data_IF_208327760012
#
_entry.id   IF_208327760012
#
_cell.length_a   1.000
_cell.length_b   1.000
_cell.length_c   1.000
_cell.angle_alpha   90.00
_cell.angle_beta   90.00
_cell.angle_gamma   90.00
#
_symmetry.space_group_name_H-M   'P 1'
#
loop_
_entity.id
_entity.type
_entity.pdbx_description
1 polymer ?
#
# COMPACT_ATOMS: atom_id res chain seq x y z
N UNK A 1 -14.32 -49.30 -6.50
CA UNK A 1 -15.11 -48.22 -5.72
C UNK A 1 -14.60 -47.65 -4.85
N UNK A 2 -13.73 -46.64 -6.06
CA UNK A 2 -12.95 -45.57 -5.00
C UNK A 2 -13.53 -44.66 -4.47
N UNK A 3 -13.41 -44.31 -3.30
CA UNK A 3 -13.87 -43.09 -2.58
C UNK A 3 -12.19 -41.92 -2.42
N UNK A 4 -12.24 -41.00 -3.52
CA UNK A 4 -11.41 -39.86 -2.88
C UNK A 4 -12.06 -38.90 -2.34
N UNK A 5 -11.37 -38.53 -1.18
CA UNK A 5 -11.67 -37.34 -0.16
C UNK A 5 -11.88 -36.54 -0.80
N UNK A 6 -12.14 -35.07 -1.56
CA UNK A 6 -11.74 -33.87 -1.89
C UNK A 6 -11.90 -33.23 -0.38
N UNK A 7 -10.69 -33.08 -0.22
CA UNK A 7 -10.25 -31.54 0.71
C UNK A 7 -10.99 -30.46 -0.07
N UNK A 8 -11.95 -29.66 0.99
CA UNK A 8 -12.60 -28.40 0.77
C UNK A 8 -11.63 -27.37 0.50
N UNK A 9 -11.67 -26.87 -0.92
CA UNK A 9 -11.19 -25.47 -0.55
C UNK A 9 -11.93 -24.61 0.64
N UNK A 10 -11.31 -24.30 1.29
CA UNK A 10 -11.11 -23.28 2.87
C UNK A 10 -9.93 -22.73 2.03
N UNK A 11 -10.49 -21.78 0.84
CA UNK A 11 -9.83 -20.40 0.75
C UNK A 11 -10.78 -19.97 1.29
N UNK A 12 -10.59 -19.39 2.39
CA UNK A 12 -11.00 -18.21 2.85
C UNK A 12 -10.04 -17.34 2.78
N UNK A 13 -10.69 -16.74 1.33
CA UNK A 13 -9.99 -15.73 0.76
C UNK A 13 -10.76 -14.59 1.40
N UNK A 14 -9.93 -14.13 2.93
CA UNK A 14 -10.91 -12.95 3.31
C UNK A 14 -10.70 -11.65 2.50
N UNK A 15 -11.49 -11.62 1.54
CA UNK A 15 -11.50 -10.44 0.74
C UNK A 15 -10.52 -9.26 0.88
N UNK A 16 -9.49 -9.38 0.26
CA UNK A 16 -8.12 -8.34 0.45
C UNK A 16 -8.72 -7.63 0.72
N UNK A 17 -8.59 -6.88 2.07
CA UNK A 17 -8.73 -5.47 2.68
C UNK A 17 -7.99 -4.78 2.22
N UNK A 18 -8.89 -3.11 1.44
CA UNK A 18 -8.12 -2.19 1.24
C UNK A 18 -7.65 -1.90 3.08
N UNK A 19 -5.96 -1.25 2.83
CA UNK A 19 -5.48 -1.11 4.32
C UNK A 19 -5.97 0.42 4.62
N UNK A 20 -6.54 0.79 6.17
CA UNK A 20 -6.80 1.73 6.95
C UNK A 20 -5.57 2.58 6.83
N UNK A 21 -5.86 3.37 6.03
CA UNK A 21 -4.80 4.49 5.52
C UNK A 21 -4.96 6.09 6.87
N UNK A 22 -4.50 6.41 7.31
CA UNK A 22 -4.86 7.92 8.21
C UNK A 22 -4.54 9.01 7.11
N UNK A 23 -4.98 9.96 7.37
CA UNK A 23 -5.29 11.19 6.56
C UNK A 23 -3.82 11.85 6.13
N UNK A 24 -3.29 11.62 6.88
CA UNK A 24 -2.00 11.97 6.88
C UNK A 24 -0.39 10.61 6.18
N UNK A 25 -0.88 9.74 6.61
CA UNK A 25 -0.54 8.30 5.62
C UNK A 25 -0.48 8.70 4.41
N UNK A 26 -2.03 9.37 3.63
CA UNK A 26 -2.49 9.12 2.44
C UNK A 26 -1.93 10.24 1.59
N UNK A 27 -1.92 11.19 2.37
CA UNK A 27 -1.42 12.48 2.13
C UNK A 27 0.03 12.13 1.43
N UNK A 28 1.15 11.56 2.52
CA UNK A 28 2.66 11.08 2.29
C UNK A 28 2.30 10.31 0.72
N UNK A 29 1.50 9.05 1.03
CA UNK A 29 1.76 8.26 -0.20
C UNK A 29 1.25 8.50 -1.03
N UNK A 30 0.49 9.71 -1.74
CA UNK A 30 0.05 10.26 -2.44
C UNK A 30 1.38 11.16 -3.23
N UNK A 31 1.43 12.10 -2.01
CA UNK A 31 2.99 13.23 -2.95
C UNK A 31 3.93 12.35 -2.87
N UNK A 32 4.57 11.10 -2.38
CA UNK A 32 5.84 10.09 -2.46
C UNK A 32 5.39 9.41 -3.57
N UNK A 33 3.95 8.96 -4.48
CA UNK A 33 4.14 8.31 -5.54
C UNK A 33 4.27 9.30 -6.94
N UNK A 34 4.06 10.53 -6.46
CA UNK A 34 4.19 11.62 -7.51
C UNK A 34 5.78 12.50 -7.93
N UNK A 35 6.54 12.14 -6.08
CA UNK A 35 7.92 12.87 -6.58
C UNK A 35 8.85 11.97 -7.08
N UNK A 36 9.83 12.68 -7.29
CA UNK A 36 10.91 11.80 -8.15
C UNK A 36 11.79 10.75 -6.88
N UNK A 37 11.88 11.88 -5.66
CA UNK A 37 13.31 11.43 -4.37
C UNK A 37 12.24 11.74 -3.13
N UNK A 38 12.35 10.59 -2.50
CA UNK A 38 12.18 10.85 -1.12
C UNK A 38 12.48 12.31 -0.49
N UNK A 39 13.50 12.74 -0.58
CA UNK A 39 13.87 14.41 -0.40
C UNK A 39 12.88 15.07 -0.75
N UNK A 40 12.88 14.78 -2.18
CA UNK A 40 11.57 15.98 -2.67
C UNK A 40 10.53 16.23 -1.79
N UNK A 41 10.02 14.81 -2.23
CA UNK A 41 8.91 14.64 -0.80
C UNK A 41 8.62 15.67 0.36
N UNK A 42 9.90 14.94 0.87
CA UNK A 42 9.91 15.65 2.33
C UNK A 42 9.66 17.42 2.62
N UNK A 43 10.86 17.71 1.23
CA UNK A 43 10.51 19.50 1.45
C UNK A 43 8.90 19.97 1.07
N UNK A 44 8.69 19.27 -0.04
CA UNK A 44 7.42 19.72 0.07
C UNK A 44 6.41 19.38 1.10
N UNK A 45 6.15 18.46 1.09
CA UNK A 45 5.89 18.05 3.32
C UNK A 45 5.79 19.09 4.36
N UNK A 46 7.49 19.81 3.69
CA UNK A 46 7.92 20.54 5.04
C UNK A 46 8.33 19.64 6.14
N UNK A 47 8.73 18.25 5.91
CA UNK A 47 8.83 17.74 7.06
C UNK A 47 10.65 16.38 6.58
N UNK A 48 10.72 16.38 7.92
CA UNK A 48 12.16 15.42 8.06
C UNK A 48 11.58 14.48 6.82
N UNK A 49 12.90 13.71 6.09
CA UNK A 49 13.54 12.84 5.43
C UNK A 49 13.39 11.51 6.53
N UNK A 50 13.67 11.00 7.90
CA UNK A 50 13.30 10.44 9.16
C UNK A 50 12.05 9.98 9.22
N UNK A 51 10.60 11.37 9.40
CA UNK A 51 9.38 11.17 9.65
C UNK A 51 8.89 10.81 8.01
N UNK A 52 8.92 10.84 6.97
CA UNK A 52 8.56 10.31 5.46
C UNK A 52 8.87 8.87 5.95
N UNK A 53 10.12 8.32 6.11
CA UNK A 53 10.80 7.03 6.42
C UNK A 53 9.85 6.42 6.51
N UNK A 54 9.66 6.61 8.06
CA UNK A 54 8.34 5.88 9.17
C UNK A 54 7.14 5.92 8.50
N UNK A 55 6.88 6.56 8.10
CA UNK A 55 5.40 6.92 7.24
C UNK A 55 5.56 5.71 6.37
N UNK A 56 6.30 5.56 5.38
CA UNK A 56 6.10 4.73 4.17
C UNK A 56 6.61 3.46 5.13
N UNK A 57 7.30 2.88 5.99
CA UNK A 57 7.14 1.61 6.53
C UNK A 57 5.83 1.32 7.36
N UNK A 58 5.34 2.53 7.78
CA UNK A 58 4.14 2.00 8.60
C UNK A 58 2.91 1.78 7.27
N UNK A 59 2.86 2.66 6.59
CA UNK A 59 1.74 2.11 5.11
C UNK A 59 2.52 0.82 4.25
N UNK A 60 3.52 0.59 4.54
CA UNK A 60 3.69 -0.36 3.75
C UNK A 60 3.56 -1.73 4.61
N UNK A 61 3.69 -1.54 6.04
CA UNK A 61 3.20 -2.74 7.20
C UNK A 61 1.34 -2.98 7.26
N UNK A 62 1.06 -1.51 7.20
CA UNK A 62 -0.48 -1.75 6.64
C UNK A 62 -1.15 -2.36 5.52
N UNK A 63 -0.51 -2.71 4.41
CA UNK A 63 -0.42 -3.15 3.37
C UNK A 63 -0.19 -4.67 3.53
N UNK A 64 0.85 -4.93 3.75
CA UNK A 64 1.77 -6.31 4.62
C UNK A 64 -0.03 -6.76 5.25
N UNK A 65 0.07 -6.30 6.53
CA UNK A 65 -1.04 -6.73 7.37
C UNK A 65 -2.88 -7.10 6.71
N UNK A 66 -2.82 -6.54 5.74
CA UNK A 66 -4.33 -6.71 4.50
C UNK A 66 -4.07 -7.60 3.62
N UNK A 67 -3.21 -8.60 3.56
CA UNK A 67 -2.65 -9.44 2.50
C UNK A 67 -1.64 -9.08 1.26
N UNK A 68 -1.40 -8.26 1.12
CA UNK A 68 -1.21 -7.67 0.32
C UNK A 68 0.14 -6.21 0.35
N UNK A 69 1.40 -7.44 0.30
CA UNK A 69 2.81 -7.26 1.12
C UNK A 69 3.64 -6.16 -0.41
N UNK A 70 3.89 -4.98 -0.57
CA UNK A 70 4.56 -4.35 -1.25
C UNK A 70 6.14 -3.94 -0.79
N UNK A 71 6.91 -4.07 -2.11
CA UNK A 71 8.34 -3.81 -1.88
C UNK A 71 9.04 -2.39 -2.20
N UNK A 72 8.28 -2.46 -3.00
CA UNK A 72 9.05 -1.19 -4.08
C UNK A 72 7.82 0.32 -4.34
N UNK A 73 8.23 1.11 -5.09
CA UNK A 73 7.35 2.84 -5.42
C UNK A 73 6.19 2.22 -6.04
N UNK A 74 6.99 1.10 -6.85
CA UNK A 74 5.74 1.26 -8.17
C UNK A 74 4.57 -0.13 -7.72
N UNK A 75 5.16 -1.30 -7.13
CA UNK A 75 4.37 -2.00 -6.00
C UNK A 75 3.07 -1.07 -5.33
N UNK A 76 3.51 -0.22 -4.39
CA UNK A 76 2.80 0.59 -3.41
C UNK A 76 1.98 1.59 -4.69
N UNK A 77 2.84 2.36 -5.80
CA UNK A 77 1.82 2.93 -6.50
C UNK A 77 0.10 1.94 -7.65
N UNK A 78 0.92 0.83 -7.65
CA UNK A 78 -0.35 -0.29 -8.25
C UNK A 78 -1.66 -0.28 -7.24
N UNK A 79 -0.78 -0.95 -6.17
CA UNK A 79 -1.89 -1.32 -5.05
C UNK A 79 -2.74 0.05 -4.51
N UNK A 80 -1.84 1.53 -4.50
CA UNK A 80 -2.78 2.60 -4.76
C UNK A 80 -3.83 3.08 -5.41
N UNK A 81 -3.90 2.32 -6.76
CA UNK A 81 -4.53 2.84 -7.62
C UNK A 81 -5.85 1.64 -7.72
N UNK A 82 -5.03 0.58 -7.61
CA UNK A 82 -6.49 -0.85 -7.50
C UNK A 82 -7.25 -0.29 -6.19
N UNK A 83 -6.76 0.36 -4.99
CA UNK A 83 -7.41 0.69 -3.80
C UNK A 83 -8.09 2.04 -4.07
N UNK A 84 -7.77 2.82 -5.05
CA UNK A 84 -8.62 3.97 -5.92
C UNK A 84 -7.97 5.51 -4.65
N UNK A 85 -6.78 5.11 -3.87
CA UNK A 85 -6.45 5.96 -2.97
C UNK A 85 -5.35 7.00 -4.08
N UNK A 86 -4.99 6.61 -5.29
CA UNK A 86 -4.78 7.67 -6.21
C UNK A 86 -5.20 7.21 -7.64
N UNK A 87 -5.15 8.27 -8.65
CA UNK A 87 -5.97 8.36 -9.40
C UNK A 87 -4.45 8.68 -10.56
N UNK A 88 -5.01 8.38 -11.97
CA UNK A 88 -3.49 8.40 -13.20
C UNK A 88 -3.85 9.93 -13.18
N UNK A 89 -4.93 10.60 -13.08
CA UNK A 89 -4.54 11.97 -13.68
C UNK A 89 -4.05 12.52 -12.26
N UNK A 90 -3.74 12.11 -11.08
CA UNK A 90 -3.13 12.99 -10.10
C UNK A 90 -1.41 12.56 -9.91
N UNK A 91 -0.97 11.83 -11.07
CA UNK A 91 0.43 11.30 -11.25
C UNK A 91 1.19 12.19 -12.12
#
# INVERSE_FOLDING_TARGET
MTSVPVPTPDTDGEPQRRPTLTPRELEILRLWLRSESKTVAASDLRISLGTINTHLIRIRAKYAAAGRPVADKSGLLIRALQDGLVSLAEL
#
